data_IF_235467643534
#
_entry.id   IF_235467643534
#
_cell.length_a   1.000
_cell.length_b   1.000
_cell.length_c   1.000
_cell.angle_alpha   90.00
_cell.angle_beta   90.00
_cell.angle_gamma   90.00
#
_symmetry.space_group_name_H-M   'P 1'
#
loop_
_entity.id
_entity.type
_entity.pdbx_description
1 polymer ?
#
# COMPACT_ATOMS: atom_id res chain seq x y z
N UNK A 1 36.75 24.90 7.90
CA UNK A 1 35.36 25.99 8.24
C UNK A 1 34.08 25.77 7.20
N UNK A 2 33.31 25.02 7.68
CA UNK A 2 32.26 24.71 6.74
C UNK A 2 31.35 26.41 6.91
N UNK A 3 30.32 26.35 5.67
CA UNK A 3 29.92 27.59 5.48
C UNK A 3 28.14 27.59 5.86
N UNK A 4 27.95 28.76 5.75
CA UNK A 4 26.38 28.55 7.05
C UNK A 4 24.76 28.91 6.24
N UNK A 5 24.79 27.74 5.13
CA UNK A 5 23.76 28.32 3.98
C UNK A 5 22.36 27.52 4.40
N UNK A 6 22.64 26.36 5.04
CA UNK A 6 21.16 25.42 5.61
C UNK A 6 20.66 25.78 6.87
N UNK A 7 21.09 26.51 7.08
CA UNK A 7 20.20 27.32 8.85
C UNK A 7 19.09 28.41 8.72
N UNK A 8 18.95 28.64 7.57
CA UNK A 8 18.55 30.26 7.32
C UNK A 8 17.10 29.53 7.01
N UNK A 9 17.04 28.64 6.48
CA UNK A 9 15.44 27.90 6.26
C UNK A 9 14.13 27.23 7.55
N UNK A 10 14.92 26.69 8.11
CA UNK A 10 13.85 26.14 9.20
C UNK A 10 14.01 27.33 10.70
N UNK A 11 14.93 27.81 10.51
CA UNK A 11 14.70 29.08 11.46
C UNK A 11 13.68 30.17 11.25
N UNK A 12 13.74 30.50 10.46
CA UNK A 12 12.71 31.95 9.72
C UNK A 12 11.18 30.96 9.60
N UNK A 13 10.86 29.82 9.48
CA UNK A 13 9.75 29.56 9.75
C UNK A 13 9.34 29.39 11.11
N UNK A 14 10.08 28.77 11.96
CA UNK A 14 9.80 28.87 13.46
C UNK A 14 9.85 29.98 14.09
N UNK A 15 10.62 31.43 13.36
CA UNK A 15 10.26 32.27 13.43
C UNK A 15 9.19 32.98 13.38
N UNK A 16 8.67 33.10 12.51
CA UNK A 16 7.07 33.39 12.17
C UNK A 16 6.21 32.23 12.53
N UNK A 17 5.88 31.32 13.00
CA UNK A 17 4.90 30.15 13.62
C UNK A 17 5.42 30.03 15.31
N UNK A 18 5.97 31.18 15.76
CA UNK A 18 6.48 31.60 17.14
C UNK A 18 5.08 31.57 17.97
N UNK A 19 5.18 31.17 19.19
CA UNK A 19 3.72 30.91 20.03
C UNK A 19 3.02 31.47 20.01
N UNK A 20 3.33 33.26 20.30
CA UNK A 20 3.04 34.39 19.85
C UNK A 20 1.92 35.19 18.63
N UNK A 21 2.26 34.50 17.45
CA UNK A 21 1.66 34.86 16.38
C UNK A 21 0.24 34.10 16.22
N UNK A 22 -0.11 33.12 16.38
CA UNK A 22 -0.59 31.92 16.55
C UNK A 22 -2.00 32.47 17.27
N UNK A 23 -1.32 32.74 18.74
CA UNK A 23 -2.16 32.91 19.95
C UNK A 23 -2.53 34.25 19.82
N UNK A 24 -2.11 35.48 19.02
CA UNK A 24 -3.15 36.49 18.69
C UNK A 24 -3.80 36.42 17.64
N UNK A 25 -3.82 35.70 17.15
CA UNK A 25 -5.02 35.35 15.50
C UNK A 25 -5.88 35.11 16.07
N UNK A 26 -5.80 33.76 17.24
CA UNK A 26 -6.47 33.03 17.47
C UNK A 26 -7.53 32.50 18.83
N UNK A 27 -6.68 33.72 19.54
CA UNK A 27 -7.00 33.83 20.78
C UNK A 27 -7.45 32.24 21.61
N UNK A 28 -7.97 32.38 23.07
CA UNK A 28 -8.23 31.21 23.46
C UNK A 28 -8.19 29.83 22.82
N UNK A 29 -8.62 29.65 21.91
CA UNK A 29 -8.91 28.87 20.64
C UNK A 29 -7.28 28.57 20.42
N UNK A 30 -6.47 29.03 20.44
CA UNK A 30 -4.67 28.52 20.34
C UNK A 30 -4.73 27.52 21.14
N UNK A 31 -5.16 27.19 22.86
CA UNK A 31 -5.18 26.72 23.70
C UNK A 31 -5.32 25.55 23.36
N UNK A 32 -6.55 25.22 22.46
CA UNK A 32 -7.47 24.23 22.36
C UNK A 32 -7.01 23.80 21.17
N UNK A 33 -6.66 24.35 20.47
CA UNK A 33 -6.02 23.70 19.21
C UNK A 33 -4.53 23.29 19.83
N UNK A 34 -4.04 23.96 19.92
CA UNK A 34 -2.18 23.73 20.71
C UNK A 34 -2.38 22.60 21.23
N UNK A 35 -3.49 21.75 21.79
CA UNK A 35 -3.45 20.16 23.08
C UNK A 35 -4.15 19.39 21.48
N UNK A 36 -4.64 19.83 20.40
CA UNK A 36 -5.23 18.73 19.43
C UNK A 36 -4.16 18.57 18.20
N UNK A 37 -3.90 19.92 18.55
CA UNK A 37 -2.28 19.99 17.27
C UNK A 37 -1.15 18.83 18.00
N UNK A 38 -0.97 19.19 19.61
CA UNK A 38 0.29 18.56 20.03
C UNK A 38 -0.06 17.07 19.82
N UNK A 39 -1.39 16.32 20.24
CA UNK A 39 -1.69 14.82 20.12
C UNK A 39 -1.65 14.44 18.72
N UNK A 40 -2.27 15.69 17.51
CA UNK A 40 -1.73 15.17 16.56
C UNK A 40 -0.41 15.08 15.95
N UNK A 41 0.20 15.91 16.40
CA UNK A 41 1.74 15.94 16.41
C UNK A 41 2.55 14.38 16.98
N UNK A 42 1.95 14.11 18.32
CA UNK A 42 2.01 12.78 18.63
C UNK A 42 1.80 11.57 17.99
N UNK A 43 0.58 11.85 17.32
CA UNK A 43 0.30 10.58 16.77
C UNK A 43 1.50 10.28 15.34
N UNK A 44 1.62 11.56 14.46
CA UNK A 44 2.42 11.73 13.23
C UNK A 44 3.85 10.98 13.66
N UNK A 45 4.30 11.34 14.84
CA UNK A 45 5.91 11.06 15.38
C UNK A 45 5.36 9.23 15.39
N UNK A 46 4.50 8.46 16.25
CA UNK A 46 4.54 7.20 16.44
C UNK A 46 4.11 6.42 14.83
N UNK A 47 3.68 6.95 13.99
CA UNK A 47 3.44 6.15 13.08
C UNK A 47 4.63 6.33 12.09
N UNK A 48 5.06 7.01 11.93
CA UNK A 48 7.10 7.71 11.48
C UNK A 48 7.45 6.21 12.18
N UNK A 49 7.50 6.55 13.39
CA UNK A 49 8.04 5.66 14.25
C UNK A 49 7.81 4.06 14.24
N UNK A 50 6.76 3.61 13.90
CA UNK A 50 6.02 2.60 13.54
C UNK A 50 6.47 1.59 12.00
N UNK A 51 6.59 2.99 11.11
CA UNK A 51 7.25 2.42 10.03
C UNK A 51 8.65 2.54 9.98
N UNK A 52 9.56 3.12 10.44
CA UNK A 52 10.55 2.75 10.40
C UNK A 52 10.97 1.47 10.93
N UNK A 53 10.29 1.02 12.28
CA UNK A 53 10.68 -0.25 12.99
C UNK A 53 9.90 -1.43 12.53
N UNK A 54 9.36 -1.03 11.33
CA UNK A 54 8.98 -2.14 10.21
C UNK A 54 9.55 -2.41 8.96
N UNK A 55 10.60 -1.27 8.75
CA UNK A 55 11.37 -1.29 7.79
C UNK A 55 12.59 -1.93 8.64
N UNK A 56 13.24 -1.62 9.40
CA UNK A 56 14.53 -2.39 10.43
C UNK A 56 14.19 -3.67 10.24
N UNK A 57 13.22 -4.39 10.96
CA UNK A 57 12.44 -5.48 10.85
C UNK A 57 12.57 -6.52 10.04
N UNK A 58 12.26 -5.69 9.10
CA UNK A 58 12.42 -6.13 7.50
C UNK A 58 13.96 -6.42 6.38
N UNK A 59 14.36 -5.15 6.75
CA UNK A 59 16.38 -5.17 6.49
C UNK A 59 16.74 -6.34 7.46
N UNK A 60 16.56 -6.17 8.60
CA UNK A 60 17.24 -7.58 9.27
C UNK A 60 19.05 -6.69 9.06
N UNK A 61 19.48 -8.27 9.02
CA UNK A 61 21.38 -7.75 8.64
C UNK A 61 21.31 -6.66 8.34
N UNK A 62 20.97 -6.08 6.83
CA UNK A 62 21.14 -5.18 6.19
C UNK A 62 21.43 -3.79 6.52
N UNK A 63 20.52 -3.95 7.65
CA UNK A 63 20.88 -2.38 8.20
C UNK A 63 22.12 -1.71 8.64
N UNK A 64 23.17 -3.07 8.84
CA UNK A 64 24.49 -2.43 9.11
C UNK A 64 25.25 -2.99 7.62
N UNK A 65 24.77 -3.14 6.57
CA UNK A 65 25.96 -3.23 5.19
C UNK A 65 25.76 -1.70 4.83
N UNK A 66 26.30 -1.34 3.92
CA UNK A 66 26.57 0.28 3.18
C UNK A 66 25.15 0.13 2.26
N UNK A 67 24.73 1.31 2.63
CA UNK A 67 23.73 2.29 1.87
C UNK A 67 22.64 2.79 2.26
N UNK A 68 21.95 3.77 1.31
CA UNK A 68 21.11 5.05 2.04
C UNK A 68 20.00 4.80 1.64
N UNK A 69 19.01 5.69 1.91
CA UNK A 69 17.60 5.44 1.64
C UNK A 69 17.59 7.07 0.66
N UNK A 70 16.77 6.69 -0.11
CA UNK A 70 17.19 8.06 -1.36
C UNK A 70 16.03 9.11 -0.24
N UNK A 71 16.83 10.30 -0.57
CA UNK A 71 15.76 11.65 0.11
C UNK A 71 14.66 11.78 -0.46
N UNK A 72 14.31 11.15 -1.56
CA UNK A 72 13.15 11.51 -2.68
C UNK A 72 11.71 10.21 -2.04
N UNK A 73 12.55 9.03 -1.09
CA UNK A 73 11.32 8.35 -0.32
C UNK A 73 11.34 8.68 0.65
N UNK A 74 12.63 8.81 1.80
CA UNK A 74 12.24 9.80 2.65
C UNK A 74 11.48 10.88 3.20
N UNK A 75 11.40 11.47 2.15
CA UNK A 75 9.62 13.00 2.19
C UNK A 75 8.84 12.11 2.22
N UNK A 76 8.49 10.95 1.03
CA UNK A 76 7.52 10.73 0.77
C UNK A 76 6.99 10.24 2.28
N UNK A 77 7.51 8.84 2.78
CA UNK A 77 7.32 8.20 4.05
C UNK A 77 7.22 9.08 5.10
N UNK A 78 8.00 10.64 5.25
CA UNK A 78 7.42 10.85 6.21
C UNK A 78 6.25 12.02 6.34
N UNK A 79 5.92 12.56 5.32
CA UNK A 79 5.01 13.48 4.97
C UNK A 79 3.60 12.16 4.96
N UNK A 80 3.51 11.06 3.90
CA UNK A 80 2.13 11.02 4.10
C UNK A 80 2.32 9.25 4.96
N UNK A 81 3.00 8.78 5.12
CA UNK A 81 2.78 7.70 5.82
C UNK A 81 2.67 7.91 7.23
N UNK A 82 3.07 9.23 7.95
CA UNK A 82 2.23 10.08 9.21
C UNK A 82 1.27 10.55 9.46
N UNK A 83 -0.04 9.99 8.60
CA UNK A 83 -1.23 10.10 8.48
C UNK A 83 -1.81 9.07 7.92
N UNK A 84 -1.25 8.02 8.45
CA UNK A 84 -1.56 6.60 7.91
C UNK A 84 -2.25 6.45 9.40
N UNK A 85 -3.83 5.62 9.08
CA UNK A 85 -3.90 4.69 10.97
C UNK A 85 -4.47 3.44 10.46
N UNK A 86 -4.10 2.88 9.32
CA UNK A 86 -4.26 1.58 8.95
C UNK A 86 -2.81 0.42 8.84
N UNK A 87 -2.86 -0.40 9.47
CA UNK A 87 -1.68 -1.29 9.90
C UNK A 87 -1.11 -1.51 8.30
N UNK A 88 -1.88 -1.88 7.15
CA UNK A 88 -1.11 -2.16 6.07
C UNK A 88 -0.62 -1.08 5.37
N UNK A 89 -1.11 0.37 5.41
CA UNK A 89 -0.17 1.41 4.93
C UNK A 89 1.16 1.38 5.60
N UNK A 90 1.38 1.28 6.90
CA UNK A 90 2.49 0.89 7.98
C UNK A 90 3.37 0.01 7.48
N UNK A 91 2.78 -1.35 7.06
CA UNK A 91 3.39 -2.12 6.35
C UNK A 91 3.93 -1.96 5.28
N UNK A 92 3.38 -1.44 4.63
CA UNK A 92 3.85 -1.17 2.68
C UNK A 92 4.71 0.05 2.99
N UNK A 93 4.66 1.32 3.64
CA UNK A 93 5.80 2.00 3.46
C UNK A 93 7.25 1.98 4.48
N UNK A 94 7.01 0.95 5.67
CA UNK A 94 8.11 0.21 5.88
C UNK A 94 8.64 -0.40 4.85
N UNK A 95 8.25 -1.40 4.36
CA UNK A 95 8.68 -2.35 2.81
C UNK A 95 9.26 -1.96 1.88
N UNK A 96 8.79 -0.44 1.53
CA UNK A 96 9.20 0.59 0.70
C UNK A 96 10.34 1.57 0.51
N UNK A 97 10.35 1.31 2.57
CA UNK A 97 11.59 1.96 3.37
C UNK A 97 12.98 1.00 2.95
N UNK A 98 12.42 0.03 3.33
CA UNK A 98 13.53 -1.29 3.56
C UNK A 98 13.94 -1.84 1.93
N UNK A 99 12.97 -2.06 0.93
CA UNK A 99 13.59 -2.27 -0.27
C UNK A 99 14.49 -0.86 -1.24
N UNK A 100 14.19 0.49 -0.54
CA UNK A 100 14.85 1.53 -0.75
C UNK A 100 16.45 2.09 -0.51
N UNK A 101 16.79 0.69 0.77
CA UNK A 101 18.35 1.05 0.74
C UNK A 101 19.39 0.67 -0.44
N UNK A 102 19.68 1.25 -0.42
CA UNK A 102 21.30 1.04 -1.85
C UNK A 102 21.99 1.93 -1.38
N UNK A 103 23.53 1.17 -2.16
CA UNK A 103 24.90 1.97 -2.34
C UNK A 103 24.51 2.61 -3.58
N UNK A 104 23.92 2.86 -4.44
CA UNK A 104 23.51 3.23 -5.77
C UNK A 104 23.64 4.73 -5.87
N UNK A 105 23.82 5.08 -5.90
CA UNK A 105 23.10 6.93 -5.75
C UNK A 105 22.16 7.43 -6.47
N UNK A 106 21.89 6.79 -7.75
CA UNK A 106 20.86 6.82 -8.78
C UNK A 106 19.48 6.00 -8.68
N UNK A 107 19.87 5.28 -7.73
CA UNK A 107 18.75 3.92 -7.42
C UNK A 107 17.33 4.85 -6.75
N UNK A 108 16.49 5.74 -6.50
CA UNK A 108 15.82 6.13 -6.67
C UNK A 108 14.20 5.74 -7.00
N UNK A 109 14.17 4.38 -7.65
CA UNK A 109 12.87 3.44 -8.36
C UNK A 109 11.77 3.45 -7.22
N UNK A 110 12.46 3.45 -4.99
CA UNK A 110 11.14 3.56 -4.30
C UNK A 110 10.64 4.94 -4.44
N UNK A 111 11.11 5.70 -5.07
CA UNK A 111 10.15 7.23 -5.01
C UNK A 111 8.92 7.06 -5.91
N UNK A 112 9.39 6.44 -6.61
CA UNK A 112 7.58 5.94 -7.51
C UNK A 112 6.88 5.41 -7.05
N UNK A 113 7.29 4.56 -6.02
CA UNK A 113 6.48 3.91 -5.29
C UNK A 113 6.23 4.21 -4.28
N UNK A 114 6.49 4.54 -3.63
CA UNK A 114 5.94 5.60 -2.53
C UNK A 114 5.04 6.44 -3.09
N UNK A 115 5.02 7.20 -3.87
CA UNK A 115 4.11 7.60 -4.59
C UNK A 115 2.99 7.34 -5.31
N UNK A 116 3.17 5.76 -5.72
CA UNK A 116 1.55 4.91 -5.88
C UNK A 116 1.11 4.79 -4.60
N UNK A 117 2.23 4.74 -3.61
CA UNK A 117 1.45 4.15 -2.16
C UNK A 117 0.68 5.40 -1.82
N UNK A 118 1.07 6.71 -1.84
CA UNK A 118 0.46 7.61 -1.25
C UNK A 118 -0.91 8.18 -2.01
N UNK A 119 -1.33 7.64 -3.43
CA UNK A 119 -2.20 8.25 -4.23
C UNK A 119 -3.61 7.30 -3.93
N UNK A 120 -3.13 6.16 -3.24
CA UNK A 120 -4.17 5.24 -2.82
C UNK A 120 -5.14 5.41 -1.49
N UNK A 121 -5.97 5.82 -1.47
CA UNK A 121 -6.83 5.52 -0.48
C UNK A 121 -6.78 4.68 0.52
N UNK A 122 -7.27 4.66 2.29
CA UNK A 122 -7.03 3.22 2.59
C UNK A 122 -7.56 2.11 2.24
N UNK A 123 -9.13 2.02 1.14
CA UNK A 123 -9.60 1.25 0.86
C UNK A 123 -9.04 0.32 -0.08
N UNK A 124 -8.17 1.16 -0.89
CA UNK A 124 -8.03 0.85 -2.56
C UNK A 124 -6.49 0.00 -1.70
N UNK A 125 -5.58 0.57 -0.75
CA UNK A 125 -4.09 -0.03 -0.25
C UNK A 125 -5.09 -1.31 0.11
N UNK A 126 -5.60 -1.72 1.11
CA UNK A 126 -6.12 -2.71 1.99
C UNK A 126 -6.68 -3.56 0.45
N UNK A 127 -7.50 -3.22 -0.52
CA UNK A 127 -8.17 -4.32 -1.70
C UNK A 127 -6.95 -4.62 -2.29
N UNK A 128 -6.01 -3.79 -2.40
CA UNK A 128 -4.79 -4.04 -2.97
C UNK A 128 -3.66 -5.16 -2.45
N UNK A 129 -3.61 -4.80 -1.30
CA UNK A 129 -3.03 -6.19 -0.12
C UNK A 129 -3.95 -7.59 -0.62
N UNK A 130 -5.16 -7.66 -0.03
CA UNK A 130 -6.04 -8.85 0.06
C UNK A 130 -5.74 -9.08 -1.48
N UNK A 131 -5.55 -8.65 -2.79
CA UNK A 131 -5.68 -9.11 -4.13
C UNK A 131 -4.58 -9.98 -4.27
N UNK A 132 -3.29 -9.50 -4.17
CA UNK A 132 -1.91 -9.69 -4.13
C UNK A 132 -1.78 -10.87 -3.30
N UNK A 133 -1.92 -10.77 -2.07
CA UNK A 133 -1.88 -11.78 -0.97
C UNK A 133 -2.64 -12.83 -1.14
N UNK A 134 -3.85 -12.98 -2.07
CA UNK A 134 -4.50 -14.07 -2.29
C UNK A 134 -4.31 -14.93 -3.17
N UNK A 135 -3.62 -13.92 -4.22
CA UNK A 135 -3.08 -14.14 -5.53
C UNK A 135 -1.66 -14.88 -5.14
N UNK A 136 -0.71 -14.61 -4.66
CA UNK A 136 0.29 -15.22 -4.34
C UNK A 136 -0.21 -16.63 -3.60
N UNK A 137 -1.18 -16.56 -2.77
CA UNK A 137 -1.79 -17.68 -1.96
C UNK A 137 -2.34 -18.78 -3.17
N UNK A 138 -3.19 -18.50 -4.17
CA UNK A 138 -3.37 -18.98 -5.10
C UNK A 138 -2.79 -19.68 -6.46
N UNK A 139 -1.10 -18.79 -6.43
CA UNK A 139 -0.50 -19.23 -7.67
C UNK A 139 0.60 -19.98 -7.00
N UNK A 140 0.65 -19.57 -5.69
CA UNK A 140 2.09 -20.51 -5.08
C UNK A 140 2.40 -21.90 -6.10
N UNK A 141 4.03 -21.42 -5.93
CA UNK A 141 4.17 -22.59 -6.71
C UNK A 141 3.70 -23.72 -8.07
N UNK A 142 3.10 -22.79 -8.82
CA UNK A 142 1.91 -23.33 -10.33
C UNK A 142 2.45 -22.56 -11.24
N UNK A 143 4.15 -22.01 -11.63
CA UNK A 143 4.77 -21.55 -12.55
C UNK A 143 4.27 -20.62 -13.19
N UNK A 144 3.42 -19.90 -12.97
CA UNK A 144 3.08 -18.82 -13.76
C UNK A 144 3.29 -17.57 -13.40
N UNK A 145 3.95 -16.67 -14.24
CA UNK A 145 4.54 -15.47 -14.33
C UNK A 145 4.26 -14.31 -14.32
N UNK A 146 4.11 -13.40 -13.82
CA UNK A 146 3.65 -11.98 -13.73
C UNK A 146 4.21 -10.94 -14.97
N UNK A 147 5.34 -11.81 -15.35
CA UNK A 147 6.31 -10.78 -16.60
C UNK A 147 6.24 -10.88 -18.25
N UNK A 148 4.87 -11.89 -17.95
CA UNK A 148 4.78 -12.52 -19.37
C UNK A 148 3.37 -12.33 -19.17
N UNK A 149 3.37 -11.30 -20.45
CA UNK A 149 1.21 -10.68 -20.80
C UNK A 149 0.27 -12.37 -20.84
N UNK A 150 1.23 -13.01 -21.49
CA UNK A 150 0.26 -14.21 -22.23
C UNK A 150 -0.30 -14.67 -20.98
N UNK A 151 0.72 -15.09 -19.76
CA UNK A 151 0.56 -15.87 -18.29
C UNK A 151 -0.19 -15.10 -17.60
N UNK A 152 -0.29 -13.56 -17.12
CA UNK A 152 -1.01 -12.83 -16.80
C UNK A 152 -1.85 -12.74 -16.79
N UNK A 153 -2.98 -13.46 -18.17
CA UNK A 153 -4.23 -13.49 -18.38
C UNK A 153 -4.62 -15.00 -17.75
N UNK A 154 -3.75 -15.51 -17.36
CA UNK A 154 -4.48 -16.91 -16.86
C UNK A 154 -4.54 -16.34 -14.96
N UNK A 155 -3.32 -15.55 -14.43
CA UNK A 155 -3.37 -15.07 -13.27
C UNK A 155 -5.09 -14.05 -12.92
N UNK A 156 -6.34 -14.69 -13.40
CA UNK A 156 -7.54 -14.31 -13.09
C UNK A 156 -7.85 -14.80 -11.89
N UNK A 157 -8.64 -13.88 -11.27
CA UNK A 157 -9.31 -14.46 -9.57
C UNK A 157 -10.93 -14.26 -9.67
N UNK A 158 -11.44 -15.19 -9.11
CA UNK A 158 -12.67 -14.91 -8.46
C UNK A 158 -12.48 -14.45 -7.28
N UNK A 159 -13.44 -13.42 -6.30
CA UNK A 159 -13.28 -12.95 -5.21
C UNK A 159 -15.13 -12.65 -4.84
N UNK A 160 -15.39 -14.05 -4.00
CA UNK A 160 -17.39 -13.38 -3.13
C UNK A 160 -17.31 -12.40 -2.73
N UNK A 161 -18.28 -12.09 -2.82
CA UNK A 161 -18.39 -10.67 -2.20
C UNK A 161 -18.35 -10.68 -0.61
N UNK A 162 -19.02 -11.78 0.20
CA UNK A 162 -19.01 -12.04 1.61
C UNK A 162 -17.46 -12.57 2.10
N UNK A 163 -16.56 -12.76 0.98
CA UNK A 163 -15.63 -13.03 1.46
C UNK A 163 -14.47 -11.68 1.26
N UNK A 164 -14.76 -10.97 0.39
CA UNK A 164 -14.62 -9.44 0.08
C UNK A 164 -15.01 -8.85 1.35
N UNK A 165 -15.90 -8.58 1.69
CA UNK A 165 -16.47 -7.30 2.36
C UNK A 165 -15.79 -8.02 4.14
N UNK A 166 -15.84 -9.57 4.47
CA UNK A 166 -15.11 -9.96 5.23
C UNK A 166 -13.95 -9.69 5.65
N UNK A 167 -13.16 -9.57 4.04
CA UNK A 167 -11.48 -9.39 4.68
C UNK A 167 -10.96 -8.15 4.80
N UNK A 168 -12.12 -7.63 3.84
CA UNK A 168 -11.83 -5.70 4.05
C UNK A 168 -12.17 -5.06 5.65
N UNK A 169 -13.27 -5.74 6.14
CA UNK A 169 -13.58 -5.74 7.87
C UNK A 169 -14.72 -4.15 7.31
N UNK A 170 -15.33 -4.45 6.34
CA UNK A 170 -16.37 -3.57 6.22
C UNK A 170 -17.49 -3.60 6.64
N UNK A 171 -17.89 -2.32 7.79
CA UNK A 171 -19.45 -2.35 8.40
C UNK A 171 -20.48 -2.52 7.38
N UNK A 172 -21.57 -2.98 7.85
CA UNK A 172 -22.76 -2.95 7.13
C UNK A 172 -23.29 -1.30 6.52
N UNK A 173 -22.97 -0.36 7.14
CA UNK A 173 -23.26 1.18 5.99
C UNK A 173 -21.85 1.54 4.98
N UNK A 174 -20.60 0.89 5.46
CA UNK A 174 -19.64 0.89 3.98
C UNK A 174 -20.15 0.05 3.24
N UNK A 175 -20.35 -1.16 2.95
CA UNK A 175 -21.18 -2.06 2.04
C UNK A 175 -22.31 -1.40 1.75
N UNK A 176 -23.46 -1.10 1.68
CA UNK A 176 -24.45 -0.29 1.43
C UNK A 176 -24.12 1.31 0.77
N UNK A 177 -22.49 1.33 0.60
CA UNK A 177 -22.72 2.61 -0.31
C UNK A 177 -22.26 2.27 -1.45
N UNK A 178 -23.24 1.99 -2.37
CA UNK A 178 -23.00 2.25 -3.64
C UNK A 178 -22.16 2.60 -4.55
N UNK A 179 -21.05 3.43 -3.98
CA UNK A 179 -19.85 3.75 -4.41
C UNK A 179 -18.95 3.55 -4.05
N UNK A 180 -18.53 2.52 -2.92
CA UNK A 180 -17.34 2.24 -2.29
C UNK A 180 -17.15 1.05 -3.40
N UNK A 181 -17.53 0.18 -4.11
CA UNK A 181 -16.78 -0.53 -4.59
C UNK A 181 -15.83 -0.11 -6.07
N UNK A 182 -17.08 0.87 -6.86
CA UNK A 182 -16.33 1.47 -7.51
C UNK A 182 -15.13 2.31 -7.51
N UNK A 183 -15.36 2.80 -6.18
CA UNK A 183 -13.94 4.03 -5.90
C UNK A 183 -13.07 3.12 -6.11
N UNK A 184 -12.67 1.79 -5.07
CA UNK A 184 -11.61 0.94 -4.84
C UNK A 184 -11.29 0.37 -6.43
N UNK A 185 -12.27 -0.21 -6.74
CA UNK A 185 -11.83 -0.90 -8.42
C UNK A 185 -11.48 0.11 -9.41
N UNK A 186 -12.03 0.86 -10.14
CA UNK A 186 -11.70 1.87 -11.09
C UNK A 186 -10.53 2.65 -10.01
N UNK A 187 -10.27 2.91 -8.80
CA UNK A 187 -8.90 3.91 -8.48
C UNK A 187 -7.78 2.65 -8.57
N UNK A 188 -7.73 1.57 -8.22
CA UNK A 188 -6.97 0.31 -8.55
C UNK A 188 -6.76 -0.23 -10.32
N UNK A 189 -7.75 0.09 -11.11
CA UNK A 189 -7.23 0.13 -12.81
C UNK A 189 -7.16 1.49 -12.88
N UNK A 190 -7.10 2.45 -12.66
CA UNK A 190 -6.56 3.50 -13.22
C UNK A 190 -4.96 3.84 -12.87
N UNK A 191 -4.96 3.59 -11.67
CA UNK A 191 -3.35 3.52 -11.01
C UNK A 191 -2.80 2.42 -11.76
N UNK A 192 -3.38 1.56 -12.72
CA UNK A 192 -2.20 0.37 -13.38
C UNK A 192 -2.05 -1.05 -12.21
N UNK A 193 -3.05 -1.07 -11.02
CA UNK A 193 -3.11 -2.18 -10.22
C UNK A 193 -3.53 -3.32 -10.13
N UNK A 194 -4.50 -3.17 -11.37
CA UNK A 194 -4.86 -4.57 -11.89
C UNK A 194 -5.06 -4.15 -12.89
N UNK A 195 -5.89 -4.90 -14.49
CA UNK A 195 -5.77 -4.94 -15.18
C UNK A 195 -6.95 -4.32 -15.71
N UNK A 196 -7.30 -3.91 -17.33
CA UNK A 196 -8.34 -3.65 -17.29
C UNK A 196 -9.62 -4.67 -17.61
N UNK A 197 -9.30 -5.96 -17.23
CA UNK A 197 -10.79 -7.06 -17.15
C UNK A 197 -10.39 -7.23 -16.00
N UNK A 198 -11.68 -6.53 -15.41
CA UNK A 198 -12.26 -6.17 -14.02
C UNK A 198 -13.79 -6.31 -13.87
N UNK A 199 -14.65 -7.29 -13.24
CA UNK A 199 -16.09 -6.44 -13.16
C UNK A 199 -16.22 -7.05 -11.54
N UNK A 200 -17.26 -6.59 -10.66
CA UNK A 200 -18.36 -6.49 -9.94
C UNK A 200 -19.51 -6.96 -10.08
N UNK A 201 -20.77 -7.87 -9.31
CA UNK A 201 -21.67 -7.78 -9.81
C UNK A 201 -22.54 -8.92 -9.44
N UNK A 202 -23.58 -9.38 -10.11
CA UNK A 202 -23.86 -10.51 -9.88
C UNK A 202 -23.98 -11.79 -11.30
N UNK A 203 -23.69 -12.96 -11.14
CA UNK A 203 -23.29 -13.77 -11.66
C UNK A 203 -23.13 -13.68 -13.12
N UNK A 204 -24.67 -13.28 -13.75
CA UNK A 204 -24.52 -12.91 -14.94
C UNK A 204 -24.02 -11.90 -15.88
N UNK A 205 -23.43 -10.73 -14.87
CA UNK A 205 -22.80 -9.61 -15.20
C UNK A 205 -21.03 -10.66 -15.29
N UNK A 206 -20.57 -11.26 -14.15
CA UNK A 206 -19.14 -11.61 -14.15
C UNK A 206 -19.11 -12.31 -15.18
N UNK A 207 -20.25 -13.21 -15.82
CA UNK A 207 -19.73 -13.77 -17.09
C UNK A 207 -19.92 -13.48 -18.20
N UNK A 208 -20.09 -12.00 -18.45
CA UNK A 208 -19.57 -11.81 -19.51
C UNK A 208 -18.24 -11.31 -19.32
N UNK A 209 -17.57 -11.38 -18.68
CA UNK A 209 -16.12 -10.90 -18.10
C UNK A 209 -15.17 -11.92 -18.30
N UNK A 210 -15.80 -12.90 -17.52
CA UNK A 210 -14.75 -14.18 -17.33
C UNK A 210 -15.59 -15.48 -17.64
N UNK A 211 -15.51 -16.31 -18.86
CA UNK A 211 -15.92 -17.59 -18.69
C UNK A 211 -15.96 -18.94 -18.32
N UNK A 212 -15.21 -18.44 -16.91
CA UNK A 212 -15.19 -19.79 -15.83
C UNK A 212 -16.23 -20.15 -15.12
N UNK A 213 -16.44 -21.49 -15.15
CA UNK A 213 -17.97 -22.20 -14.79
C UNK A 213 -17.66 -22.41 -13.55
N UNK A 214 -17.06 -21.87 -13.07
CA UNK A 214 -16.63 -22.01 -11.31
C UNK A 214 -17.43 -20.26 -10.73
N UNK A 215 -17.57 -19.60 -11.17
CA UNK A 215 -18.14 -18.51 -11.30
C UNK A 215 -19.96 -18.59 -10.74
N UNK A 216 -20.10 -18.71 -9.43
CA UNK A 216 -21.32 -19.57 -9.54
C UNK A 216 -22.34 -18.66 -8.20
N UNK A 217 -21.30 -17.35 -7.83
CA UNK A 217 -21.94 -17.16 -6.90
C UNK A 217 -21.59 -15.22 -7.20
N UNK A 218 -22.62 -14.29 -6.72
CA UNK A 218 -22.04 -12.78 -6.65
C UNK A 218 -20.41 -12.62 -6.53
N UNK A 219 -20.07 -11.46 -7.22
CA UNK A 219 -18.56 -11.15 -6.37
C UNK A 219 -17.56 -10.00 -7.50
N UNK A 220 -16.50 -10.92 -7.56
CA UNK A 220 -14.92 -9.41 -8.06
C UNK A 220 -14.64 -10.87 -9.08
N UNK A 221 -14.11 -10.50 -10.43
CA UNK A 221 -13.62 -10.79 -11.18
C UNK A 221 -12.54 -9.51 -11.12
N UNK A 222 -11.07 -9.91 -11.16
CA UNK A 222 -9.78 -9.25 -11.68
C UNK A 222 -8.69 -9.90 -11.62
N UNK A 223 -7.96 -9.34 -12.75
CA UNK A 223 -6.52 -9.94 -13.31
C UNK A 223 -5.54 -9.19 -12.84
N UNK A 224 -4.13 -9.31 -12.10
CA UNK A 224 -3.13 -8.78 -11.32
C UNK A 224 -2.19 -8.19 -12.56
N UNK A 225 -1.81 -6.67 -12.41
CA UNK A 225 -0.41 -6.50 -13.36
C UNK A 225 0.67 -6.74 -13.07
N UNK A 226 1.35 -6.10 -13.56
CA UNK A 226 2.83 -6.28 -12.84
C UNK A 226 3.03 -5.09 -12.49
N UNK A 227 2.51 -3.99 -12.35
CA UNK A 227 2.79 -2.63 -11.51
C UNK A 227 1.97 -2.95 -10.23
N UNK A 228 0.96 -3.61 -10.17
CA UNK A 228 0.87 -4.22 -8.90
C UNK A 228 1.54 -4.80 -8.18
N UNK A 229 1.92 -6.00 -8.60
CA UNK A 229 2.81 -7.32 -7.96
C UNK A 229 4.31 -6.41 -7.68
N UNK A 230 4.90 -5.62 -8.13
CA UNK A 230 5.74 -4.54 -8.11
C UNK A 230 5.35 -3.98 -6.54
N UNK A 231 4.44 -2.86 -6.46
CA UNK A 231 3.88 -2.78 -5.39
C UNK A 231 3.69 -3.13 -3.98
N UNK A 232 3.37 -4.51 -4.16
CA UNK A 232 3.30 -5.48 -3.36
C UNK A 232 4.46 -6.07 -2.90
N UNK A 233 5.57 -6.20 -3.95
CA UNK A 233 6.81 -6.95 -3.51
C UNK A 233 7.45 -5.61 -2.39
N UNK A 234 7.39 -4.34 -3.06
CA UNK A 234 8.04 -3.10 -2.39
C UNK A 234 7.26 -3.11 -1.29
N UNK A 235 6.27 -2.98 -0.86
CA UNK A 235 5.66 -3.40 0.29
C UNK A 235 5.95 -4.03 1.02
N UNK A 236 5.87 -5.18 0.66
CA UNK A 236 6.60 -6.02 1.79
C UNK A 236 8.47 -5.99 1.91
N UNK A 237 9.51 -4.91 1.57
CA UNK A 237 10.65 -5.19 1.61
C UNK A 237 11.12 -6.12 0.51
N UNK A 238 10.63 -6.49 -0.35
CA UNK A 238 11.18 -7.33 -1.47
C UNK A 238 11.05 -7.34 -3.11
N UNK A 239 11.81 -5.52 -2.43
CA UNK A 239 11.61 -4.41 -4.03
C UNK A 239 12.32 -4.81 -5.03
N UNK A 240 13.73 -5.74 -4.46
CA UNK A 240 14.77 -5.87 -5.56
C UNK A 240 14.59 -7.44 -5.61
N UNK A 241 13.92 -7.89 -5.47
CA UNK A 241 13.26 -9.26 -6.25
C UNK A 241 12.76 -9.31 -7.37
N UNK A 242 12.63 -10.46 -8.46
CA UNK A 242 11.82 -10.91 -9.61
C UNK A 242 10.61 -10.51 -9.02
N UNK A 243 9.38 -10.36 -9.97
CA UNK A 243 8.06 -10.53 -9.82
C UNK A 243 7.32 -11.53 -9.53
N UNK A 244 8.02 -12.66 -9.87
CA UNK A 244 7.52 -13.75 -9.71
C UNK A 244 8.18 -14.65 -8.22
N UNK A 245 9.10 -14.06 -7.92
CA UNK A 245 9.26 -14.18 -6.21
C UNK A 245 7.87 -14.33 -5.13
N UNK A 246 6.71 -13.63 -5.86
CA UNK A 246 5.13 -13.48 -4.81
C UNK A 246 4.83 -14.87 -4.85
N UNK A 247 5.21 -15.56 -6.10
CA UNK A 247 5.07 -17.15 -6.12
C UNK A 247 5.76 -18.43 -4.99
N UNK A 248 7.15 -18.03 -5.08
CA UNK A 248 7.93 -18.70 -3.73
C UNK A 248 7.84 -18.97 -2.76
N UNK A 249 8.02 -20.23 -1.73
CA UNK A 249 7.77 -20.44 -0.34
C UNK A 249 8.55 -19.67 0.63
N UNK A 250 9.18 -18.68 0.04
CA UNK A 250 11.06 -18.19 0.66
C UNK A 250 9.53 -16.39 1.14
N UNK A 251 8.68 -16.17 0.20
CA UNK A 251 8.03 -14.92 0.40
C UNK A 251 6.89 -14.84 0.95
N UNK A 252 6.21 -14.11 1.90
CA UNK A 252 5.16 -13.99 2.82
C UNK A 252 4.51 -12.59 2.55
N UNK A 253 3.41 -12.57 2.64
CA UNK A 253 2.65 -11.31 2.77
C UNK A 253 2.01 -11.26 4.29
N UNK A 254 2.37 -11.63 5.60
CA UNK A 254 1.31 -11.67 6.65
C UNK A 254 1.46 -10.31 7.42
N UNK A 255 0.51 -9.96 7.53
CA UNK A 255 -0.27 -8.52 8.27
C UNK A 255 -0.81 -9.00 9.39
N UNK A 256 -0.41 -8.70 10.52
CA UNK A 256 -1.07 -9.14 11.62
C UNK A 256 -2.43 -8.81 12.12
N UNK A 257 -3.51 -9.97 11.77
CA UNK A 257 -4.99 -8.93 12.35
C UNK A 257 -5.49 -8.67 10.78
N UNK A 258 -4.45 -8.80 9.83
CA UNK A 258 -5.74 -9.38 8.22
C UNK A 258 -5.20 -10.46 7.41
N UNK A 259 -6.17 -11.23 6.67
CA UNK A 259 -6.20 -12.43 6.45
C UNK A 259 -5.48 -12.69 4.75
N UNK A 260 -4.40 -13.41 4.67
CA UNK A 260 -3.79 -13.31 3.66
C UNK A 260 -4.09 -14.52 2.48
N UNK A 261 -5.48 -14.54 2.52
CA UNK A 261 -6.18 -15.45 1.42
C UNK A 261 -7.88 -14.58 1.96
N UNK A 262 -8.39 -14.13 0.78
CA UNK A 262 -9.83 -14.20 1.01
C UNK A 262 -10.73 -15.14 0.73
N UNK A 263 -11.45 -15.63 1.75
CA UNK A 263 -12.35 -16.72 1.79
C UNK A 263 -13.26 -16.84 0.23
N UNK A 264 -13.30 -18.10 -0.13
CA UNK A 264 -13.58 -18.51 -1.14
C UNK A 264 -13.42 -18.02 -2.76
N UNK A 265 -12.06 -17.60 -2.68
CA UNK A 265 -11.36 -16.59 -3.48
C UNK A 265 -11.08 -18.12 -4.05
N UNK A 266 -10.76 -18.08 -5.89
CA UNK A 266 -10.41 -18.83 -6.99
C UNK A 266 -9.64 -18.28 -7.87
N UNK A 267 -8.57 -19.08 -8.21
CA UNK A 267 -8.28 -18.99 -9.78
C UNK A 267 -9.38 -19.23 -10.76
N UNK A 268 -9.92 -18.51 -11.79
CA UNK A 268 -10.93 -18.66 -12.58
C UNK A 268 -10.22 -19.70 -13.88
N UNK A 269 -9.06 -19.24 -14.39
CA UNK A 269 -8.34 -20.33 -15.38
C UNK A 269 -7.17 -21.86 -14.85
N UNK A 270 -7.44 -22.14 -15.00
CA UNK A 270 -6.88 -23.04 -14.62
C UNK A 270 -6.02 -24.42 -15.50
#
# INVERSE_FOLDING_TARGET
>A
MPEPITTVGLGAIAAYLGKDGIAKILGPTAEYLGGELQEFTKKRMNNVGQIFSNAEKKLGDKVEQPGAIPPKVLKTVINEGSYSEDQIAVEYFGGVLASSRTELSRDDRGARIAKALDILSCYQLRAHYLIYSSLSHLFKNKGQSLRMNEQRDKLEMFIPFDGFANAMGLTQKEWDNPQLLTHIFQGLNSDGLISDRWAFGPVDTLKTMSSSPLITLPGIVCTPTSSGAELFLWGFGSGNQDLDYIFTNDFSAKVDGTPELIQGALATKT
#
